data_IF_942453916874
#
_entry.id   IF_942453916874
#
_cell.length_a   1.000
_cell.length_b   1.000
_cell.length_c   1.000
_cell.angle_alpha   90.00
_cell.angle_beta   90.00
_cell.angle_gamma   90.00
#
_symmetry.space_group_name_H-M   'P 1'
#
loop_
_entity.id
_entity.type
_entity.pdbx_description
1 polymer ?
#
# COMPACT_ATOMS: atom_id res chain seq x y z
N UNK A 1 74.33 21.74 -47.69
CA UNK A 1 74.02 20.89 -47.07
C UNK A 1 73.71 20.63 -45.58
N UNK A 2 72.29 20.18 -45.34
CA UNK A 2 71.46 20.50 -43.80
C UNK A 2 70.79 22.09 -43.89
N UNK A 3 69.65 22.20 -43.84
CA UNK A 3 68.40 21.21 -43.35
C UNK A 3 68.32 20.88 -41.96
N UNK A 4 66.87 20.66 -41.91
CA UNK A 4 66.76 21.05 -40.50
C UNK A 4 66.56 22.34 -39.31
N UNK A 5 65.14 23.00 -39.17
CA UNK A 5 64.13 22.75 -38.37
C UNK A 5 62.87 23.98 -38.72
N UNK A 6 62.41 23.90 -39.82
CA UNK A 6 61.04 24.76 -39.30
C UNK A 6 59.80 24.11 -39.09
N UNK A 7 59.57 23.64 -37.64
CA UNK A 7 58.41 22.97 -37.05
C UNK A 7 57.62 23.45 -37.05
N UNK A 8 56.21 23.29 -37.51
CA UNK A 8 55.26 23.96 -37.43
C UNK A 8 54.48 24.03 -35.97
N UNK A 9 54.04 25.20 -35.18
CA UNK A 9 54.01 24.90 -33.91
C UNK A 9 52.51 24.41 -34.37
N UNK A 10 52.27 22.79 -33.65
CA UNK A 10 50.83 21.99 -33.63
C UNK A 10 49.88 22.98 -32.39
N UNK A 11 49.06 23.41 -33.18
CA UNK A 11 47.85 24.23 -32.37
C UNK A 11 46.92 22.73 -32.22
N UNK A 12 46.92 22.89 -30.89
CA UNK A 12 46.52 22.21 -29.88
C UNK A 12 44.71 22.49 -30.36
N UNK A 13 43.87 21.93 -31.05
CA UNK A 13 42.34 21.53 -30.67
C UNK A 13 41.92 22.55 -29.87
N UNK A 14 41.35 23.89 -29.33
CA UNK A 14 40.77 24.57 -28.25
C UNK A 14 39.61 22.68 -28.45
N UNK A 15 39.00 22.08 -27.16
CA UNK A 15 37.99 21.15 -27.13
C UNK A 15 36.77 22.00 -26.78
N UNK A 16 35.92 22.33 -27.82
CA UNK A 16 34.90 23.20 -27.89
C UNK A 16 33.73 22.91 -26.33
N UNK A 17 33.84 23.23 -25.63
CA UNK A 17 33.10 23.24 -24.61
C UNK A 17 31.28 23.00 -25.42
N UNK A 18 30.57 21.88 -25.62
CA UNK A 18 29.32 21.14 -25.86
C UNK A 18 28.26 21.85 -24.71
N UNK A 19 27.78 22.99 -25.51
CA UNK A 19 26.90 23.47 -24.64
C UNK A 19 25.34 22.62 -24.80
N UNK A 20 24.54 22.25 -23.95
CA UNK A 20 23.39 21.49 -24.24
C UNK A 20 22.29 22.57 -25.06
N UNK A 21 21.98 22.24 -25.92
CA UNK A 21 21.19 22.52 -26.41
C UNK A 21 19.93 22.58 -25.82
N UNK A 22 19.44 24.12 -26.09
CA UNK A 22 18.25 24.25 -25.36
C UNK A 22 16.89 23.33 -25.22
N UNK A 23 16.88 22.77 -26.78
CA UNK A 23 16.04 21.31 -26.44
C UNK A 23 16.22 20.58 -25.08
N UNK A 24 17.55 20.10 -24.94
CA UNK A 24 17.73 18.55 -23.77
C UNK A 24 17.13 19.82 -22.64
N UNK A 25 17.85 21.01 -22.33
CA UNK A 25 17.43 21.83 -20.81
C UNK A 25 15.85 21.75 -20.97
N UNK A 26 15.06 21.89 -22.06
CA UNK A 26 13.78 22.25 -21.63
C UNK A 26 13.16 20.69 -21.04
N UNK A 27 13.57 19.44 -22.37
CA UNK A 27 13.23 18.57 -22.05
C UNK A 27 13.37 17.40 -20.38
N UNK A 28 14.71 17.96 -19.87
CA UNK A 28 15.27 18.09 -18.47
C UNK A 28 14.22 19.01 -17.57
N UNK A 29 13.92 19.86 -17.66
CA UNK A 29 12.94 20.66 -16.79
C UNK A 29 11.58 20.01 -16.72
N UNK A 30 10.74 19.79 -18.12
CA UNK A 30 9.66 19.21 -18.18
C UNK A 30 9.63 17.52 -17.38
N UNK A 31 10.62 17.18 -17.69
CA UNK A 31 10.87 15.65 -17.09
C UNK A 31 10.91 15.78 -15.57
N UNK A 32 11.54 16.60 -14.92
CA UNK A 32 11.70 17.33 -13.07
C UNK A 32 10.81 17.49 -12.97
N UNK A 33 9.51 18.24 -14.09
CA UNK A 33 7.81 18.57 -13.80
C UNK A 33 6.87 17.86 -13.60
N UNK A 34 7.11 16.54 -14.26
CA UNK A 34 6.71 15.72 -14.63
C UNK A 34 6.94 14.87 -13.19
N UNK A 35 7.71 14.10 -12.79
CA UNK A 35 8.29 13.58 -11.97
C UNK A 35 7.45 14.07 -10.52
N UNK A 36 7.59 15.82 -10.59
CA UNK A 36 7.36 16.39 -9.82
C UNK A 36 5.14 16.22 -9.39
N UNK A 37 5.08 16.21 -10.52
CA UNK A 37 3.55 16.78 -10.60
C UNK A 37 2.74 14.83 -9.90
N UNK A 38 3.78 13.95 -10.53
CA UNK A 38 3.27 12.31 -10.46
C UNK A 38 3.68 12.15 -9.29
N UNK A 39 4.85 12.92 -8.53
CA UNK A 39 4.72 12.90 -7.13
C UNK A 39 4.17 13.59 -6.12
N UNK A 40 3.27 14.36 -6.25
CA UNK A 40 2.27 15.58 -5.38
C UNK A 40 1.28 14.81 -5.80
N UNK A 41 0.48 14.19 -7.17
CA UNK A 41 -0.51 13.33 -7.39
C UNK A 41 -0.85 11.91 -6.12
N UNK A 42 0.49 11.24 -6.47
CA UNK A 42 0.88 9.48 -5.61
C UNK A 42 0.70 10.50 -3.97
N UNK A 43 0.81 11.06 -3.52
CA UNK A 43 1.12 12.07 -2.15
C UNK A 43 -0.01 12.10 -1.80
N UNK A 44 -0.67 12.77 -2.30
CA UNK A 44 -2.44 13.12 -2.49
C UNK A 44 -3.39 12.05 -2.75
N UNK A 45 -2.99 11.06 -3.28
CA UNK A 45 -3.86 10.01 -3.64
C UNK A 45 -3.48 8.50 -2.62
N UNK A 46 -2.38 9.12 -1.78
CA UNK A 46 -1.98 8.29 -0.73
C UNK A 46 -3.18 9.07 0.72
N UNK A 47 -2.89 10.12 0.67
CA UNK A 47 -3.37 10.99 1.68
C UNK A 47 -4.90 10.57 1.55
N UNK A 48 -5.93 9.81 1.10
CA UNK A 48 -7.18 9.69 1.53
C UNK A 48 -7.20 8.61 1.61
N UNK A 49 -5.98 7.82 2.40
CA UNK A 49 -6.32 6.80 2.39
C UNK A 49 -6.67 6.49 4.13
N UNK A 50 -6.21 5.55 4.68
CA UNK A 50 -6.41 5.13 6.33
C UNK A 50 -4.74 4.90 6.75
N UNK A 51 -4.54 4.78 8.03
CA UNK A 51 -3.24 4.69 8.64
C UNK A 51 -3.40 3.47 8.53
N UNK A 52 -2.58 2.38 8.18
CA UNK A 52 -2.35 0.63 8.26
C UNK A 52 -1.20 0.54 9.69
N UNK A 53 -1.51 -0.55 10.28
CA UNK A 53 -1.13 -0.90 11.47
C UNK A 53 -1.18 -2.26 11.00
N UNK A 54 0.18 -3.41 11.12
CA UNK A 54 0.28 -4.43 11.09
C UNK A 54 1.08 -5.01 12.21
N UNK A 55 0.43 -6.08 13.48
CA UNK A 55 0.86 -6.50 14.38
C UNK A 55 0.65 -7.83 14.48
N UNK A 56 2.17 -8.54 14.84
CA UNK A 56 2.23 -10.18 15.25
C UNK A 56 2.53 -9.91 16.72
N UNK A 57 1.69 -10.69 17.69
CA UNK A 57 1.43 -11.30 19.29
C UNK A 57 1.67 -12.28 18.69
N UNK A 58 1.60 -13.16 17.60
CA UNK A 58 2.26 -14.95 17.72
C UNK A 58 3.85 -14.79 17.39
N UNK A 59 4.51 -13.64 16.86
CA UNK A 59 5.48 -13.87 16.42
C UNK A 59 6.81 -15.24 16.92
N UNK A 60 6.38 -15.90 18.25
CA UNK A 60 7.19 -17.08 18.53
C UNK A 60 6.85 -18.09 17.85
N UNK A 61 5.49 -18.55 17.41
CA UNK A 61 4.75 -19.61 16.53
C UNK A 61 5.50 -19.53 15.06
N UNK A 62 4.97 -20.78 14.71
CA UNK A 62 5.75 -21.13 12.87
C UNK A 62 4.64 -20.25 12.23
N UNK A 63 3.54 -20.19 12.65
CA UNK A 63 2.40 -19.03 12.09
C UNK A 63 2.82 -17.68 12.19
N UNK A 64 3.14 -17.31 13.08
CA UNK A 64 3.91 -15.77 13.39
C UNK A 64 5.14 -15.57 12.79
N UNK A 65 6.31 -16.36 12.67
CA UNK A 65 7.31 -16.52 11.48
C UNK A 65 6.98 -16.23 10.38
N UNK A 66 5.65 -16.91 9.59
CA UNK A 66 5.14 -17.13 8.61
C UNK A 66 4.61 -15.78 8.05
N UNK A 67 3.84 -15.40 9.12
CA UNK A 67 3.51 -14.19 9.06
C UNK A 67 4.03 -12.91 8.62
N UNK A 68 5.34 -12.98 9.78
CA UNK A 68 6.58 -11.79 9.42
C UNK A 68 6.58 -11.73 8.08
N UNK A 69 7.41 -12.76 7.58
CA UNK A 69 7.97 -13.26 6.56
C UNK A 69 7.30 -12.55 5.18
N UNK A 70 6.34 -13.26 5.07
CA UNK A 70 5.20 -13.34 3.78
C UNK A 70 4.23 -12.27 3.66
N UNK A 71 4.17 -11.85 4.98
CA UNK A 71 2.72 -10.58 5.19
C UNK A 71 2.92 -8.95 6.01
N UNK A 72 3.79 -8.88 6.40
CA UNK A 72 4.59 -8.01 6.95
C UNK A 72 5.79 -7.13 6.56
N UNK A 73 6.64 -8.12 6.37
CA UNK A 73 7.82 -7.80 5.38
C UNK A 73 8.37 -7.06 3.99
N UNK A 74 6.94 -7.74 3.12
CA UNK A 74 6.45 -7.86 1.91
C UNK A 74 5.31 -7.04 1.85
N UNK A 75 4.48 -6.41 2.86
CA UNK A 75 3.39 -5.26 2.90
C UNK A 75 2.30 -6.15 2.49
N UNK A 76 2.40 -7.53 2.32
CA UNK A 76 1.23 -8.51 1.64
C UNK A 76 0.11 -7.97 2.24
N UNK A 77 0.05 -7.92 3.72
CA UNK A 77 -1.24 -7.76 4.86
C UNK A 77 -1.68 -6.61 4.19
N UNK A 78 -0.96 -5.76 3.91
CA UNK A 78 -1.46 -3.28 3.61
C UNK A 78 -2.18 -4.12 2.27
N UNK A 79 -1.53 -4.55 1.33
CA UNK A 79 -2.07 -4.93 0.05
C UNK A 79 -3.32 -6.04 -0.17
N UNK A 80 -3.43 -6.55 1.05
CA UNK A 80 -4.57 -7.61 0.92
C UNK A 80 -5.52 -6.61 1.94
N UNK A 81 -5.23 -5.58 2.90
CA UNK A 81 -6.46 -4.69 3.21
C UNK A 81 -7.09 -3.75 1.99
N UNK A 82 -6.14 -3.09 1.72
CA UNK A 82 -6.15 -2.75 0.73
C UNK A 82 -7.61 -2.93 -0.56
N UNK A 83 -7.42 -4.22 -1.00
CA UNK A 83 -8.00 -5.05 -1.77
C UNK A 83 -9.64 -5.56 -1.18
N UNK A 84 -9.01 -6.07 0.09
CA UNK A 84 -10.36 -6.20 0.46
C UNK A 84 -11.96 -4.60 0.71
N UNK A 85 -10.63 -4.21 1.01
CA UNK A 85 -11.52 -2.56 1.14
C UNK A 85 -12.38 -2.18 0.07
N UNK A 86 -11.60 -2.23 -1.02
CA UNK A 86 -11.63 -1.69 -2.77
C UNK A 86 -13.33 -2.75 -2.96
N UNK A 87 -12.69 -4.21 -2.74
CA UNK A 87 -14.16 -4.81 -2.55
C UNK A 87 -15.17 -4.92 -2.20
N UNK A 88 -15.34 -4.44 -0.97
CA UNK A 88 -16.20 -3.99 0.23
C UNK A 88 -16.90 -2.65 -0.43
N UNK A 89 -16.38 -1.88 -0.51
CA UNK A 89 -16.29 -0.41 -0.84
C UNK A 89 -17.38 -0.42 -2.22
N UNK A 90 -16.71 -1.70 -3.34
CA UNK A 90 -17.18 -1.56 -4.82
C UNK A 90 -18.71 -2.54 -4.54
N UNK A 91 -18.84 -2.87 -3.28
CA UNK A 91 -20.39 -3.40 -3.27
C UNK A 91 -21.36 -2.46 -2.05
N UNK A 92 -20.69 -1.71 -1.40
CA UNK A 92 -21.71 -1.51 -0.72
C UNK A 92 -22.21 0.29 -1.11
N UNK A 93 -21.00 0.68 -1.98
CA UNK A 93 -21.17 1.75 -2.09
C UNK A 93 -20.47 2.43 -3.64
N UNK A 94 -21.74 1.45 -4.99
CA UNK A 94 -21.50 1.11 -6.03
C UNK A 94 -21.65 2.08 -7.03
N UNK A 95 -22.85 2.93 -6.61
CA UNK A 95 -24.18 3.74 -6.87
C UNK A 95 -24.36 5.15 -5.76
N UNK A 96 -23.33 5.42 -4.58
CA UNK A 96 -22.83 6.67 -4.09
C UNK A 96 -21.95 7.08 -4.48
N UNK A 97 -22.16 8.37 -3.63
CA UNK A 97 -21.14 8.93 -4.11
C UNK A 97 -19.97 9.56 -2.58
N UNK A 98 -18.60 9.34 -3.19
CA UNK A 98 -17.33 9.21 -2.57
C UNK A 98 -17.87 9.83 -1.13
N UNK A 99 -18.61 10.59 -1.09
CA UNK A 99 -18.53 11.64 0.23
C UNK A 99 -19.85 11.16 1.26
N UNK A 100 -20.19 10.13 0.96
CA UNK A 100 -21.36 9.27 1.49
C UNK A 100 -20.66 8.24 2.07
N UNK A 101 -19.73 7.73 2.19
CA UNK A 101 -18.87 6.58 2.46
C UNK A 101 -18.14 6.76 3.94
N UNK A 102 -18.26 5.94 4.62
CA UNK A 102 -18.02 5.75 6.34
C UNK A 102 -16.32 6.18 6.25
N UNK A 103 -16.49 7.64 6.78
CA UNK A 103 -15.13 7.42 7.11
C UNK A 103 -13.90 6.62 8.16
N UNK A 104 -12.98 6.41 7.74
CA UNK A 104 -12.33 5.34 8.92
C UNK A 104 -10.98 5.59 8.61
N UNK A 105 -10.19 6.16 9.81
CA UNK A 105 -9.12 6.86 10.21
C UNK A 105 -8.23 5.92 9.98
N UNK A 106 -7.61 4.87 10.95
CA UNK A 106 -6.82 3.66 10.43
C UNK A 106 -7.53 2.26 11.27
N UNK A 107 -7.05 1.37 10.49
CA UNK A 107 -6.72 0.07 10.88
C UNK A 107 -5.48 -1.08 10.96
N UNK A 108 -6.00 -1.54 12.17
CA UNK A 108 -4.77 -2.17 12.33
C UNK A 108 -5.00 -3.59 12.24
N UNK A 109 -4.47 -4.39 11.46
CA UNK A 109 -4.45 -5.96 11.52
C UNK A 109 -3.80 -6.41 12.38
N UNK A 110 -3.92 -7.51 13.33
CA UNK A 110 -2.96 -8.04 14.74
C UNK A 110 -3.30 -9.33 14.59
N UNK A 111 -2.03 -10.30 14.18
CA UNK A 111 -2.43 -11.97 14.26
C UNK A 111 -1.96 -12.31 15.82
N UNK A 112 -2.76 -13.36 16.34
CA UNK A 112 -3.16 -13.95 17.46
C UNK A 112 -3.05 -15.02 17.65
N UNK A 113 -2.69 -15.77 18.57
CA UNK A 113 -3.07 -17.21 19.06
C UNK A 113 -4.53 -17.90 18.97
N UNK A 114 -5.26 -17.39 19.87
CA UNK A 114 -6.48 -17.62 20.29
C UNK A 114 -7.42 -16.35 20.49
N UNK A 115 -7.35 -15.69 18.98
CA UNK A 115 -8.38 -14.89 18.79
C UNK A 115 -9.40 -15.19 18.53
N UNK A 116 -10.63 -14.21 18.93
CA UNK A 116 -11.55 -14.16 18.16
C UNK A 116 -11.97 -13.70 17.17
N UNK A 117 -12.18 -13.92 15.77
CA UNK A 117 -12.41 -12.84 14.42
C UNK A 117 -13.40 -12.03 15.03
N UNK A 118 -12.83 -11.20 15.48
CA UNK A 118 -13.80 -9.72 16.23
C UNK A 118 -12.88 -8.22 15.82
N UNK A 119 -13.75 -7.39 15.16
CA UNK A 119 -13.19 -6.20 15.58
C UNK A 119 -13.80 -5.54 16.11
N UNK A 120 -12.89 -4.83 16.72
CA UNK A 120 -12.75 -4.05 17.97
C UNK A 120 -12.32 -2.57 17.56
N UNK A 121 -13.18 -1.87 17.97
CA UNK A 121 -13.80 -0.06 18.03
C UNK A 121 -12.18 0.55 18.92
N UNK A 122 -11.12 0.75 18.50
CA UNK A 122 -10.08 2.00 19.14
C UNK A 122 -10.59 3.02 20.13
N UNK A 123 -10.23 3.45 20.99
CA UNK A 123 -10.67 4.92 21.54
C UNK A 123 -10.19 6.12 20.59
N UNK A 124 -9.39 5.50 19.87
CA UNK A 124 -8.76 6.64 18.73
C UNK A 124 -9.60 6.74 17.14
N UNK A 125 -10.69 6.26 17.05
CA UNK A 125 -11.58 6.28 15.77
C UNK A 125 -10.88 5.11 15.00
N UNK A 126 -9.93 4.08 15.43
CA UNK A 126 -9.57 3.32 14.68
C UNK A 126 -10.32 1.88 14.80
N UNK A 127 -9.94 0.95 14.24
CA UNK A 127 -10.35 -0.49 14.39
C UNK A 127 -9.09 -1.23 13.96
N UNK A 128 -9.26 -2.29 14.86
CA UNK A 128 -8.50 -3.76 15.30
C UNK A 128 -9.10 -4.85 14.49
N UNK A 129 -8.28 -5.51 13.39
CA UNK A 129 -9.08 -6.61 13.37
C UNK A 129 -8.35 -7.75 13.53
N UNK A 130 -8.69 -8.85 14.83
CA UNK A 130 -7.89 -9.99 14.66
C UNK A 130 -7.94 -11.01 14.19
N UNK A 131 -6.77 -11.54 13.43
CA UNK A 131 -6.37 -12.36 12.46
C UNK A 131 -6.15 -13.92 13.39
N UNK A 132 -6.47 -15.13 13.06
CA UNK A 132 -6.36 -16.18 14.09
C UNK A 132 -5.05 -16.74 13.25
N UNK A 133 -3.60 -17.12 14.00
CA UNK A 133 -2.87 -17.93 13.39
C UNK A 133 -2.99 -19.60 12.29
N UNK A 134 -3.52 -20.01 12.89
CA UNK A 134 -4.92 -21.14 11.86
C UNK A 134 -5.30 -20.84 11.09
N UNK A 135 -5.37 -19.46 10.25
CA UNK A 135 -6.03 -19.16 8.96
C UNK A 135 -4.02 -19.78 8.10
N UNK A 136 -3.24 -19.25 8.71
CA UNK A 136 -1.75 -19.51 8.20
C UNK A 136 -1.17 -20.89 8.30
N UNK A 137 -1.97 -21.78 8.50
CA UNK A 137 -1.95 -23.30 8.74
C UNK A 137 -2.27 -24.13 7.42
N UNK A 138 -2.55 -23.67 6.66
CA UNK A 138 -3.27 -24.09 5.46
C UNK A 138 -2.60 -24.17 4.01
N UNK A 139 -2.49 -24.72 2.86
CA UNK A 139 -1.99 -24.36 1.46
C UNK A 139 -2.52 -23.68 1.00
N UNK A 140 -3.75 -22.92 1.30
CA UNK A 140 -4.56 -21.29 0.75
C UNK A 140 -4.49 -20.35 1.87
N UNK A 141 -3.24 -20.38 2.43
CA UNK A 141 -3.36 -19.26 3.40
C UNK A 141 -4.09 -17.70 2.89
N UNK A 142 -3.46 -17.55 1.57
CA UNK A 142 -3.28 -16.52 0.81
C UNK A 142 -5.26 -16.01 1.01
N UNK A 143 -5.64 -16.78 0.66
CA UNK A 143 -7.18 -16.92 0.50
C UNK A 143 -7.79 -16.71 1.70
N UNK A 144 -7.38 -17.61 2.67
CA UNK A 144 -7.94 -17.57 3.70
C UNK A 144 -7.90 -16.33 4.85
N UNK A 145 -6.37 -15.56 4.63
CA UNK A 145 -6.47 -13.79 4.53
C UNK A 145 -6.96 -13.31 4.49
N UNK A 146 -7.17 -13.54 3.07
CA UNK A 146 -7.93 -12.43 2.52
C UNK A 146 -9.60 -12.37 2.58
N UNK A 147 -10.40 -13.68 2.82
CA UNK A 147 -11.22 -14.00 3.29
C UNK A 147 -11.58 -13.30 5.19
N UNK A 148 -10.47 -13.54 5.88
CA UNK A 148 -10.53 -12.97 7.38
C UNK A 148 -10.55 -11.38 7.28
N UNK A 149 -10.09 -10.51 6.40
CA UNK A 149 -9.56 -9.27 6.26
C UNK A 149 -10.93 -8.92 5.14
N UNK A 150 -11.67 -9.29 4.52
CA UNK A 150 -12.62 -8.97 3.58
C UNK A 150 -13.62 -8.96 5.09
N UNK A 151 -14.25 -10.46 5.77
CA UNK A 151 -14.90 -9.86 7.02
C UNK A 151 -14.58 -8.81 7.87
N UNK A 152 -13.42 -9.09 7.98
CA UNK A 152 -13.15 -7.51 8.95
C UNK A 152 -13.73 -6.35 8.81
N UNK A 153 -13.04 -5.96 7.19
CA UNK A 153 -13.48 -4.64 6.72
C UNK A 153 -14.89 -4.22 6.44
N UNK A 154 -15.80 -5.63 6.21
CA UNK A 154 -17.02 -5.76 6.32
C UNK A 154 -17.94 -5.17 7.04
N UNK A 155 -17.19 -5.70 8.54
CA UNK A 155 -17.46 -5.01 9.99
C UNK A 155 -17.31 -3.64 10.05
N UNK A 156 -16.59 -3.47 9.87
CA UNK A 156 -15.88 -1.51 9.76
C UNK A 156 -16.93 -1.27 9.14
N UNK A 157 -17.21 -1.03 8.17
CA UNK A 157 -17.97 -0.25 6.89
C UNK A 157 -19.57 -0.46 7.49
N UNK A 158 -19.95 -1.98 8.04
CA UNK A 158 -21.41 -2.08 8.38
C UNK A 158 -21.62 -1.45 10.11
N UNK A 159 -20.51 -1.29 11.34
CA UNK A 159 -20.82 -0.86 12.36
C UNK A 159 -21.37 0.12 12.53
N UNK A 160 -22.14 -0.30 13.41
CA UNK A 160 -23.75 0.50 13.86
C UNK A 160 -23.01 1.52 15.13
N UNK A 161 -21.94 1.59 15.20
CA UNK A 161 -21.31 2.17 16.86
C UNK A 161 -21.45 1.46 17.91
N UNK A 162 -22.44 0.00 17.63
CA UNK A 162 -23.30 -0.68 19.03
C UNK A 162 -22.45 -1.91 19.04
N UNK A 163 -21.45 -2.47 18.36
CA UNK A 163 -20.69 -3.58 18.07
C UNK A 163 -21.74 -4.36 17.13
N UNK A 164 -22.98 -4.28 16.38
CA UNK A 164 -23.28 -4.90 15.85
C UNK A 164 -23.32 -4.59 14.17
N UNK A 165 -22.96 -5.17 13.35
CA UNK A 165 -23.03 -5.95 11.69
C UNK A 165 -24.01 -6.61 11.58
N UNK A 166 -24.83 -6.81 10.75
CA UNK A 166 -25.54 -7.74 9.79
C UNK A 166 -24.71 -8.76 9.77
N UNK A 167 -24.72 -10.37 10.54
CA UNK A 167 -24.07 -11.30 9.83
C UNK A 167 -24.20 -11.53 8.99
N UNK A 168 -25.50 -11.96 8.30
CA UNK A 168 -26.08 -12.83 6.89
C UNK A 168 -25.27 -11.54 5.64
N UNK A 169 -25.30 -10.16 6.29
CA UNK A 169 -24.63 -9.08 5.22
C UNK A 169 -23.44 -9.50 4.67
N UNK A 170 -22.72 -9.25 6.17
CA UNK A 170 -21.26 -9.93 6.35
C UNK A 170 -21.01 -10.64 5.85
N UNK A 171 -21.29 -12.44 5.92
CA UNK A 171 -21.28 -13.64 4.96
C UNK A 171 -21.70 -13.16 3.42
N UNK A 172 -22.92 -12.61 2.93
CA UNK A 172 -22.67 -12.44 1.73
C UNK A 172 -21.48 -11.85 0.91
N UNK A 173 -21.06 -10.87 1.42
CA UNK A 173 -19.58 -9.97 1.33
C UNK A 173 -18.80 -10.75 0.94
N UNK A 174 -18.16 -11.86 2.26
CA UNK A 174 -16.96 -12.44 2.22
C UNK A 174 -17.37 -13.86 1.34
N UNK A 175 -18.11 -13.93 0.65
CA UNK A 175 -18.80 -15.16 -0.38
C UNK A 175 -18.61 -14.63 -1.99
N UNK A 176 -18.16 -13.59 -1.79
CA UNK A 176 -18.68 -12.86 -3.35
C UNK A 176 -16.94 -13.18 -4.31
#
# INVERSE_FOLDING_TARGET
EDGDLLRPLVSHPATAASFPSSSTIVSRISFVLFIGAVSVWANHESSKGFAVKVINEAGDTAAGKRFRLFYEANDEAVRTLFRATAIVDGILYSDLDSRDRKPVSAVTLKLKDDAADVVESDLNDGFVINLRTSILEGERSDRALLSAVLRGVSRIRLWDGRGRAPRTLVAGIVEY
#
